data_IF_031270035070
#
_entry.id   IF_031270035070
#
_cell.length_a   1.000
_cell.length_b   1.000
_cell.length_c   1.000
_cell.angle_alpha   90.00
_cell.angle_beta   90.00
_cell.angle_gamma   90.00
#
_symmetry.space_group_name_H-M   'P 1'
#
loop_
_entity.id
_entity.type
_entity.pdbx_description
1 polymer ?
#
# COMPACT_ATOMS: atom_id res chain seq x y z
N UNK A 1 13.13 4.08 10.22
CA UNK A 1 12.13 3.05 9.77
C UNK A 1 12.55 2.21 8.67
N UNK A 2 12.32 0.83 8.90
CA UNK A 2 12.49 0.32 7.82
C UNK A 2 11.23 -0.70 6.87
N UNK A 3 11.64 -0.83 5.68
CA UNK A 3 10.49 -1.21 4.41
C UNK A 3 11.39 -2.46 3.88
N UNK A 4 10.41 -3.43 3.62
CA UNK A 4 10.95 -4.70 3.41
C UNK A 4 10.53 -4.93 2.14
N UNK A 5 10.56 -5.28 1.44
CA UNK A 5 10.12 -5.61 -0.33
C UNK A 5 10.08 -6.86 -0.14
N UNK A 6 9.18 -7.65 0.15
CA UNK A 6 9.05 -9.36 0.56
C UNK A 6 8.90 -9.98 -0.95
N UNK A 7 10.19 -9.97 -1.43
CA UNK A 7 10.24 -10.57 -3.23
C UNK A 7 9.95 -11.48 -3.36
N UNK A 8 11.09 -12.35 -1.97
CA UNK A 8 10.85 -13.88 -1.82
C UNK A 8 9.45 -14.38 -1.71
N UNK A 9 8.96 -13.92 -1.10
CA UNK A 9 7.28 -14.42 -0.83
C UNK A 9 6.28 -14.15 -2.31
N UNK A 10 6.82 -13.90 -3.48
CA UNK A 10 6.31 -13.66 -5.05
C UNK A 10 6.55 -15.44 -5.35
N UNK A 11 7.84 -15.32 -5.02
CA UNK A 11 8.48 -16.89 -5.79
C UNK A 11 8.43 -18.01 -5.06
N UNK A 12 8.81 -17.66 -3.89
CA UNK A 12 8.87 -19.21 -2.74
C UNK A 12 7.31 -19.85 -2.71
N UNK A 13 6.38 -18.48 -2.20
CA UNK A 13 4.67 -18.92 -1.78
C UNK A 13 3.77 -18.79 -3.28
N UNK A 14 3.92 -17.64 -3.89
CA UNK A 14 2.85 -17.49 -4.89
C UNK A 14 3.20 -17.97 -6.08
N UNK A 15 4.39 -18.49 -6.30
CA UNK A 15 4.82 -19.25 -7.78
C UNK A 15 5.11 -18.49 -9.10
N UNK A 16 5.02 -16.94 -8.74
CA UNK A 16 5.29 -16.15 -9.49
C UNK A 16 7.10 -16.79 -10.42
N UNK A 17 7.61 -16.75 -11.16
CA UNK A 17 9.04 -17.05 -11.68
C UNK A 17 10.01 -15.62 -11.09
N UNK A 18 11.02 -16.31 -10.37
CA UNK A 18 12.14 -15.90 -9.75
C UNK A 18 12.47 -14.21 -10.80
N UNK A 19 12.49 -14.38 -11.76
CA UNK A 19 12.82 -13.26 -12.84
C UNK A 19 11.88 -12.32 -12.76
N UNK A 20 10.47 -12.29 -13.14
CA UNK A 20 9.72 -11.58 -12.49
C UNK A 20 9.42 -11.00 -11.47
N UNK A 21 9.90 -11.88 -10.41
CA UNK A 21 9.55 -11.36 -9.25
C UNK A 21 10.60 -10.38 -8.86
N UNK A 22 12.15 -10.88 -9.10
CA UNK A 22 13.28 -9.61 -9.43
C UNK A 22 12.45 -8.44 -9.57
N UNK A 23 12.22 -8.27 -11.09
CA UNK A 23 11.77 -7.57 -11.47
C UNK A 23 10.79 -6.39 -11.06
N UNK A 24 9.62 -6.94 -10.77
CA UNK A 24 8.94 -5.94 -9.74
C UNK A 24 9.18 -5.59 -8.76
N UNK A 25 10.19 -6.18 -8.00
CA UNK A 25 10.61 -5.69 -6.56
C UNK A 25 11.84 -4.55 -6.81
N UNK A 26 12.58 -4.49 -8.45
CA UNK A 26 13.09 -3.68 -8.70
C UNK A 26 12.18 -1.97 -8.73
N UNK A 27 11.20 -2.33 -9.51
CA UNK A 27 10.31 -1.27 -10.14
C UNK A 27 9.59 -0.59 -8.49
N UNK A 28 9.16 -1.81 -7.67
CA UNK A 28 8.82 -1.42 -6.43
C UNK A 28 9.85 -0.51 -5.52
N UNK A 29 11.04 -1.14 -5.54
CA UNK A 29 11.73 0.04 -4.52
C UNK A 29 12.20 1.03 -5.07
N UNK A 30 12.15 1.59 -6.55
CA UNK A 30 12.70 2.86 -7.14
C UNK A 30 11.03 3.58 -6.78
N UNK A 31 10.29 2.83 -6.96
CA UNK A 31 8.99 4.07 -6.34
C UNK A 31 8.83 4.84 -5.12
N UNK A 32 9.08 3.45 -4.15
CA UNK A 32 9.48 3.66 -2.53
C UNK A 32 10.42 4.90 -2.47
N UNK A 33 11.59 4.80 -2.91
CA UNK A 33 12.48 5.50 -2.99
C UNK A 33 12.70 6.90 -3.06
N UNK A 34 11.31 6.99 -4.46
CA UNK A 34 11.22 8.38 -5.25
C UNK A 34 10.11 8.80 -4.29
N UNK A 35 9.47 8.19 -3.48
CA UNK A 35 8.46 8.24 -2.47
C UNK A 35 9.14 9.20 -1.22
N UNK A 36 9.96 8.21 -0.63
CA UNK A 36 11.13 8.75 0.19
C UNK A 36 11.80 10.15 0.21
N UNK A 37 11.91 10.23 -1.29
CA UNK A 37 12.67 11.48 -1.66
C UNK A 37 12.11 12.62 -1.23
N UNK A 38 10.55 12.57 -2.24
CA UNK A 38 10.08 13.78 -2.38
C UNK A 38 9.56 14.10 -1.37
N UNK A 39 8.63 13.19 -0.08
CA UNK A 39 8.47 13.27 0.94
C UNK A 39 9.58 13.77 2.19
N UNK A 40 10.58 13.86 1.90
CA UNK A 40 11.98 14.11 2.60
C UNK A 40 11.71 13.59 4.34
N UNK A 41 11.62 12.03 3.48
CA UNK A 41 11.61 11.29 4.46
C UNK A 41 12.71 11.24 5.31
N UNK A 42 12.95 10.98 6.67
CA UNK A 42 14.30 10.95 7.33
C UNK A 42 14.32 9.73 7.80
N UNK A 43 15.70 9.23 8.08
CA UNK A 43 16.05 7.57 8.16
C UNK A 43 15.13 6.44 7.66
N UNK A 44 14.32 6.85 6.59
CA UNK A 44 13.67 5.10 5.79
C UNK A 44 14.86 4.13 5.26
N UNK A 45 14.63 2.79 5.47
CA UNK A 45 15.74 2.46 4.83
C UNK A 45 14.68 1.35 4.46
N UNK A 46 15.23 0.76 2.55
CA UNK A 46 14.05 -0.28 1.94
C UNK A 46 15.32 -0.81 1.77
N UNK A 47 15.02 -2.52 1.93
CA UNK A 47 15.46 -3.52 1.70
C UNK A 47 14.52 -4.63 1.44
N UNK A 48 15.59 -5.78 0.26
CA UNK A 48 14.73 -6.46 -0.39
C UNK A 48 15.29 -7.73 0.39
N UNK A 49 13.63 -8.80 0.30
CA UNK A 49 13.72 -9.85 1.68
C UNK A 49 15.15 -10.87 0.60
N UNK A 50 14.97 -10.83 -0.25
CA UNK A 50 16.35 -11.74 -0.99
C UNK A 50 17.70 -11.52 -0.32
N UNK A 51 18.09 -9.73 -0.61
CA UNK A 51 19.14 -9.58 -0.15
C UNK A 51 19.40 -9.88 1.71
N UNK A 52 18.35 -10.06 2.94
CA UNK A 52 18.71 -10.65 3.53
C UNK A 52 18.24 -11.44 4.06
N UNK A 53 17.54 -12.34 3.36
CA UNK A 53 17.48 -14.29 3.85
C UNK A 53 18.17 -15.07 2.02
N UNK A 54 19.41 -15.30 2.44
CA UNK A 54 20.36 -15.67 1.27
C UNK A 54 19.72 -17.49 0.74
N UNK A 55 18.66 -17.57 1.78
CA UNK A 55 18.46 -19.50 1.73
C UNK A 55 16.96 -19.27 1.18
N UNK A 56 16.82 -20.09 -0.70
CA UNK A 56 15.67 -19.97 -1.13
C UNK A 56 15.02 -21.07 -1.16
N UNK A 57 14.96 -21.84 0.53
CA UNK A 57 13.71 -22.49 0.75
C UNK A 57 12.29 -22.50 0.28
N UNK A 58 11.51 -23.33 -0.40
CA UNK A 58 10.23 -23.20 -0.45
C UNK A 58 9.57 -23.47 1.22
N UNK A 59 8.89 -22.09 1.85
CA UNK A 59 8.23 -21.86 2.67
C UNK A 59 6.75 -21.49 2.53
N UNK A 60 5.77 -22.09 3.47
CA UNK A 60 4.59 -21.21 3.25
C UNK A 60 5.07 -19.82 3.31
N UNK A 61 3.69 -18.84 3.21
CA UNK A 61 3.57 -17.78 3.20
C UNK A 61 3.67 -16.78 4.34
N UNK A 62 3.09 -18.04 5.34
CA UNK A 62 3.08 -17.59 6.79
C UNK A 62 4.53 -18.10 7.67
N UNK A 63 5.17 -18.77 7.23
CA UNK A 63 6.50 -19.15 7.63
C UNK A 63 7.43 -18.09 7.27
N UNK A 64 7.29 -17.31 6.08
CA UNK A 64 7.77 -16.51 5.37
C UNK A 64 7.67 -15.17 5.85
N UNK A 65 6.66 -15.14 6.24
CA UNK A 65 5.86 -13.50 7.04
C UNK A 65 6.66 -13.42 8.30
N UNK A 66 6.30 -14.79 9.07
CA UNK A 66 7.11 -15.35 10.71
C UNK A 66 8.76 -14.75 10.60
N UNK A 67 9.21 -15.41 9.62
CA UNK A 67 10.94 -15.07 9.46
C UNK A 67 11.31 -13.75 8.92
N UNK A 68 10.38 -13.23 8.22
CA UNK A 68 10.56 -11.73 8.67
C UNK A 68 10.51 -10.83 9.62
N UNK A 69 9.46 -10.91 10.48
CA UNK A 69 9.06 -9.59 11.45
C UNK A 69 10.03 -10.70 12.61
N UNK A 70 10.56 -12.12 12.68
CA UNK A 70 11.41 -12.43 13.54
C UNK A 70 12.80 -11.60 13.44
N UNK A 71 13.17 -11.53 12.35
CA UNK A 71 14.06 -10.87 11.82
C UNK A 71 14.24 -9.42 12.36
N UNK A 72 13.64 -9.24 11.60
CA UNK A 72 12.99 -6.97 11.80
C UNK A 72 12.73 -6.97 13.49
N UNK A 73 11.90 -7.93 14.61
CA UNK A 73 12.10 -7.62 15.91
C UNK A 73 13.53 -7.35 16.71
N UNK A 74 13.93 -9.15 16.14
CA UNK A 74 15.04 -9.17 16.81
C UNK A 74 16.71 -9.06 16.33
N UNK A 75 16.42 -8.55 15.29
CA UNK A 75 17.97 -8.06 15.01
C UNK A 75 17.83 -6.97 14.61
N UNK A 76 16.61 -5.78 14.38
CA UNK A 76 16.62 -4.69 14.18
C UNK A 76 15.77 -3.76 14.82
N UNK A 77 15.58 -4.40 16.28
CA UNK A 77 15.01 -3.93 17.21
C UNK A 77 13.67 -2.86 16.75
N UNK A 78 12.60 -3.56 15.73
CA UNK A 78 11.80 -2.94 15.42
C UNK A 78 10.31 -3.63 16.51
N UNK A 79 9.50 -2.53 16.60
CA UNK A 79 8.26 -3.24 17.24
C UNK A 79 7.34 -2.89 16.67
N UNK A 80 6.89 -2.46 15.71
CA UNK A 80 5.56 -1.89 14.91
C UNK A 80 6.00 -2.63 13.53
N UNK A 81 4.57 -3.54 13.54
CA UNK A 81 3.97 -3.65 11.68
C UNK A 81 2.93 -3.22 11.66
N UNK A 82 3.04 -2.33 10.06
CA UNK A 82 1.99 -1.64 9.21
C UNK A 82 1.32 -2.50 8.52
N UNK A 83 0.19 -3.18 9.04
CA UNK A 83 -0.96 -3.72 7.88
C UNK A 83 -2.00 -2.57 7.69
N UNK A 84 -2.61 -3.49 7.10
CA UNK A 84 -4.42 -3.54 6.64
C UNK A 84 -5.55 -4.04 7.42
N UNK A 85 -6.53 -3.27 7.08
CA UNK A 85 -7.80 -3.87 7.85
C UNK A 85 -9.06 -3.85 6.80
N UNK A 86 -9.13 -5.02 6.48
CA UNK A 86 -10.98 -5.31 6.08
C UNK A 86 -12.32 -4.94 6.98
N UNK A 87 -12.65 -3.84 6.83
CA UNK A 87 -13.86 -3.65 7.69
C UNK A 87 -13.67 -3.23 9.10
N UNK A 88 -13.76 -2.78 9.72
CA UNK A 88 -14.56 -2.26 10.83
C UNK A 88 -15.56 -2.84 11.68
N UNK A 89 -16.00 -3.41 10.93
CA UNK A 89 -17.70 -4.83 11.60
C UNK A 89 -16.93 -5.95 11.83
N UNK A 90 -17.72 -5.60 13.22
CA UNK A 90 -17.64 -7.08 14.07
C UNK A 90 -18.28 -8.13 13.14
N UNK A 91 -17.87 -8.93 12.75
CA UNK A 91 -18.15 -10.60 12.54
C UNK A 91 -17.19 -11.55 11.75
N UNK A 92 -16.45 -12.16 12.25
CA UNK A 92 -16.14 -13.12 11.74
C UNK A 92 -15.50 -13.40 9.89
N UNK A 93 -15.20 -12.43 9.93
CA UNK A 93 -14.23 -12.70 8.48
C UNK A 93 -12.89 -12.03 9.01
N UNK A 94 -12.13 -12.44 9.89
CA UNK A 94 -10.90 -12.06 10.11
C UNK A 94 -9.58 -11.84 9.35
N UNK A 95 -9.35 -10.67 8.84
CA UNK A 95 -8.56 -10.26 7.94
C UNK A 95 -7.17 -11.18 7.61
N UNK A 96 -7.06 -12.00 6.70
CA UNK A 96 -5.47 -12.67 6.88
C UNK A 96 -4.43 -12.24 7.39
N UNK A 97 -4.08 -11.10 7.92
CA UNK A 97 -3.27 -10.15 8.80
C UNK A 97 -4.06 -11.05 10.54
N UNK A 98 -5.41 -10.93 10.25
CA UNK A 98 -5.64 -11.37 11.77
C UNK A 98 -5.59 -12.87 12.39
N UNK A 99 -5.83 -13.79 10.80
CA UNK A 99 -5.35 -14.83 11.59
C UNK A 99 -3.45 -15.05 12.23
N UNK A 100 -2.74 -14.51 11.06
CA UNK A 100 -1.50 -13.75 10.96
C UNK A 100 -0.98 -13.35 12.36
N UNK A 101 -1.78 -12.72 12.91
CA UNK A 101 -1.28 -11.84 14.21
C UNK A 101 -1.37 -12.68 15.02
N UNK A 102 -2.45 -13.71 15.23
CA UNK A 102 -2.44 -14.73 16.39
C UNK A 102 -1.29 -15.67 16.49
N UNK A 103 -0.93 -16.14 15.48
CA UNK A 103 0.52 -16.67 15.13
C UNK A 103 1.68 -16.13 15.75
N UNK A 104 1.60 -14.88 15.71
CA UNK A 104 3.11 -14.36 16.17
C UNK A 104 3.57 -13.99 17.60
N UNK A 105 4.00 -14.52 18.28
CA UNK A 105 4.19 -14.69 19.55
C UNK A 105 5.34 -13.20 19.88
N UNK A 106 5.63 -13.14 19.59
CA UNK A 106 6.11 -11.40 19.48
C UNK A 106 5.46 -10.29 20.10
N UNK A 107 6.14 -9.71 20.80
CA UNK A 107 4.98 -8.12 21.39
C UNK A 107 5.31 -7.48 20.32
N UNK A 108 5.01 -7.44 19.19
CA UNK A 108 4.91 -6.36 18.34
C UNK A 108 3.52 -5.42 18.49
N UNK A 109 3.69 -4.47 18.21
CA UNK A 109 2.65 -3.23 18.24
C UNK A 109 1.88 -3.75 16.07
N UNK A 110 0.99 -3.68 16.03
CA UNK A 110 0.22 -3.66 14.97
C UNK A 110 -0.52 -2.48 14.56
N UNK A 111 -0.34 -1.69 13.62
CA UNK A 111 -1.16 -0.44 13.24
C UNK A 111 -1.78 -0.75 11.58
N UNK A 112 -2.87 -0.56 11.85
CA UNK A 112 -3.44 -1.17 10.18
C UNK A 112 -4.01 0.42 9.74
N UNK A 113 -3.66 0.22 8.62
CA UNK A 113 -4.01 1.32 7.45
C UNK A 113 -5.53 1.09 6.87
N UNK A 114 -6.34 1.61 6.62
CA UNK A 114 -7.40 1.96 5.99
C UNK A 114 -7.16 1.51 4.35
N UNK A 115 -7.97 0.24 3.85
CA UNK A 115 -8.35 0.08 2.31
C UNK A 115 -8.19 0.92 1.90
N UNK A 116 -7.80 0.68 0.63
CA UNK A 116 -8.10 1.95 -0.70
C UNK A 116 -9.22 1.17 -1.29
N UNK A 117 -9.38 2.17 -1.76
CA UNK A 117 -11.05 2.18 -2.59
C UNK A 117 -11.33 1.97 -4.07
N UNK A 118 -12.83 1.21 -4.21
CA UNK A 118 -12.87 1.69 -5.65
C UNK A 118 -14.49 2.29 -5.67
N UNK A 119 -14.79 2.47 -7.23
CA UNK A 119 -15.70 2.70 -7.71
C UNK A 119 -17.02 1.36 -7.89
N UNK A 120 -16.52 0.60 -7.61
CA UNK A 120 -17.63 -0.63 -7.59
C UNK A 120 -18.46 -0.83 -5.84
N UNK A 121 -19.67 -0.14 -5.97
CA UNK A 121 -20.44 -0.59 -4.74
C UNK A 121 -20.82 -1.63 -4.23
N UNK A 122 -20.62 -3.09 -5.05
CA UNK A 122 -20.22 -4.36 -4.59
C UNK A 122 -18.83 -4.72 -4.35
N UNK A 123 -18.17 -4.17 -4.41
CA UNK A 123 -16.65 -4.13 -3.94
C UNK A 123 -15.65 -2.92 -3.41
N UNK A 124 -16.18 -2.37 -2.72
CA UNK A 124 -16.18 -0.64 -2.19
C UNK A 124 -14.37 -0.53 -1.32
N UNK A 125 -14.05 -1.46 -1.03
CA UNK A 125 -12.48 -1.85 -0.44
C UNK A 125 -11.58 -2.99 -1.31
N UNK A 126 -10.74 -2.80 -0.79
CA UNK A 126 -9.48 -3.54 -1.35
C UNK A 126 -8.24 -3.02 -1.26
N UNK A 127 -7.42 -3.98 -0.88
CA UNK A 127 -5.68 -3.77 -0.51
C UNK A 127 -5.05 -2.69 -0.94
N UNK A 128 -4.75 -2.11 0.01
CA UNK A 128 -4.04 -0.23 -0.77
C UNK A 128 -2.87 -0.65 -1.35
N UNK A 129 -2.68 -2.09 -1.62
CA UNK A 129 -1.57 -2.35 -2.48
C UNK A 129 -1.45 -3.70 -3.75
N UNK A 130 -3.49 -4.18 -3.48
CA UNK A 130 -3.35 -5.05 -4.94
C UNK A 130 -5.08 -4.28 -5.78
N UNK A 131 -4.68 -4.18 -6.99
CA UNK A 131 -5.38 -3.62 -7.80
C UNK A 131 -6.46 -4.53 -8.47
N UNK A 132 -7.35 -5.41 -8.35
CA UNK A 132 -7.84 -6.46 -8.82
C UNK A 132 -8.78 -5.86 -9.89
N UNK A 133 -9.17 -4.85 -10.05
CA UNK A 133 -9.61 -3.74 -11.43
C UNK A 133 -9.72 -2.67 -11.53
N UNK A 134 -8.45 -2.48 -12.72
CA UNK A 134 -7.88 -1.01 -12.30
C UNK A 134 -8.84 -0.09 -12.84
N UNK A 135 -10.13 -0.75 -13.77
CA UNK A 135 -11.11 0.40 -14.15
C UNK A 135 -11.98 0.80 -12.85
N UNK A 136 -12.55 0.27 -11.37
CA UNK A 136 -12.62 0.63 -10.71
C UNK A 136 -11.82 0.90 -9.70
N UNK A 137 -10.81 0.35 -9.45
CA UNK A 137 -10.07 0.71 -8.08
C UNK A 137 -9.34 1.91 -7.96
N UNK A 138 -9.14 2.99 -7.34
CA UNK A 138 -8.32 4.69 -7.04
C UNK A 138 -6.74 3.78 -6.70
N UNK A 139 -5.80 4.29 -7.57
CA UNK A 139 -4.43 3.97 -7.43
C UNK A 139 -3.84 5.13 -7.54
N UNK A 140 -4.60 6.44 -7.71
CA UNK A 140 -3.60 7.85 -8.08
C UNK A 140 -2.48 7.21 -8.98
N UNK A 141 -2.59 6.40 -9.81
CA UNK A 141 -1.26 6.18 -10.98
C UNK A 141 -1.22 7.54 -11.71
N UNK A 142 -0.14 7.97 -12.46
CA UNK A 142 0.21 8.90 -13.71
C UNK A 142 -0.75 9.09 -14.94
N UNK A 143 -1.05 7.53 -15.08
CA UNK A 143 -1.81 7.84 -16.15
C UNK A 143 -3.54 7.31 -15.90
N UNK A 144 -3.86 7.28 -14.59
CA UNK A 144 -5.10 7.56 -14.27
C UNK A 144 -5.64 8.61 -14.18
N UNK A 145 -6.59 9.13 -15.28
CA UNK A 145 -7.38 10.14 -15.63
C UNK A 145 -8.46 10.08 -14.28
N UNK A 146 -8.42 10.28 -13.45
CA UNK A 146 -9.11 10.70 -12.19
C UNK A 146 -10.37 11.26 -12.01
N UNK A 147 -10.53 12.82 -12.98
CA UNK A 147 -11.53 13.21 -13.20
C UNK A 147 -12.49 12.47 -14.04
N UNK A 148 -11.81 12.08 -14.73
CA UNK A 148 -12.76 11.49 -15.60
C UNK A 148 -13.65 10.38 -15.40
N UNK A 149 -12.81 9.21 -14.13
CA UNK A 149 -12.96 7.90 -13.49
C UNK A 149 -13.93 8.35 -12.55
N UNK A 150 -14.03 9.28 -12.21
CA UNK A 150 -14.58 9.75 -11.07
C UNK A 150 -16.14 10.48 -11.54
N UNK A 151 -16.29 11.06 -12.52
CA UNK A 151 -17.13 11.68 -13.67
C UNK A 151 -18.46 10.82 -14.44
N UNK A 152 -17.99 9.67 -14.27
CA UNK A 152 -18.30 8.46 -15.11
C UNK A 152 -20.07 8.40 -14.40
N UNK A 153 -21.05 8.72 -15.49
CA UNK A 153 -22.30 8.44 -15.12
C UNK A 153 -22.60 6.87 -14.26
N UNK A 154 -22.08 5.86 -15.05
CA UNK A 154 -22.18 4.73 -14.67
C UNK A 154 -21.92 4.00 -13.04
N UNK A 155 -21.60 4.81 -12.38
CA UNK A 155 -21.09 4.34 -10.90
C UNK A 155 -22.12 4.70 -9.87
N UNK A 156 -22.21 4.13 -8.66
CA UNK A 156 -23.29 4.30 -7.65
C UNK A 156 -22.94 5.74 -7.18
N UNK A 157 -23.54 7.07 -7.75
CA UNK A 157 -23.38 8.23 -7.10
C UNK A 157 -22.82 8.14 -5.35
N UNK A 158 -23.30 7.15 -4.55
CA UNK A 158 -22.75 7.18 -3.05
C UNK A 158 -21.20 6.70 -3.12
N UNK A 159 -20.81 5.70 -4.01
CA UNK A 159 -19.68 5.01 -4.56
C UNK A 159 -18.82 6.49 -4.67
N UNK A 160 -19.49 7.17 -5.32
CA UNK A 160 -18.52 8.10 -6.09
C UNK A 160 -18.49 9.09 -5.13
N UNK A 161 -19.35 9.35 -4.11
CA UNK A 161 -19.00 10.44 -2.97
C UNK A 161 -18.38 9.99 -1.95
N UNK A 162 -18.41 8.58 -1.62
CA UNK A 162 -17.46 7.81 -0.66
C UNK A 162 -15.78 8.28 -1.31
N UNK A 163 -15.25 8.05 -2.50
CA UNK A 163 -14.39 8.02 -3.63
C UNK A 163 -13.78 9.39 -3.37
N UNK A 164 -14.81 10.69 -3.56
CA UNK A 164 -14.54 12.15 -3.63
C UNK A 164 -14.16 11.76 -2.18
N UNK A 165 -14.54 11.83 -0.97
CA UNK A 165 -14.65 12.09 0.51
C UNK A 165 -13.14 12.00 0.62
N UNK A 166 -12.41 10.19 0.39
CA UNK A 166 -11.29 9.80 0.62
C UNK A 166 -10.07 10.52 -0.13
N UNK A 167 -10.54 10.87 -1.47
CA UNK A 167 -9.27 11.78 -2.12
C UNK A 167 -9.08 13.01 -1.47
N UNK A 168 -10.50 13.87 -1.07
CA UNK A 168 -10.52 15.52 -0.14
C UNK A 168 -9.31 14.75 0.71
N UNK A 169 -9.38 13.70 1.58
CA UNK A 169 -8.46 13.83 2.82
C UNK A 169 -7.02 12.89 2.80
N UNK A 170 -6.67 12.54 1.31
CA UNK A 170 -5.32 12.75 0.91
C UNK A 170 -4.98 13.97 0.64
N UNK A 171 -5.61 14.57 0.40
CA UNK A 171 -5.25 16.29 -0.26
C UNK A 171 -5.09 17.16 0.80
N UNK A 172 -6.11 17.01 1.78
CA UNK A 172 -5.50 17.60 3.43
C UNK A 172 -4.60 16.76 3.80
N UNK A 173 -4.03 15.95 3.89
CA UNK A 173 -3.09 15.41 4.46
C UNK A 173 -1.76 15.95 3.68
N UNK A 174 -1.65 15.35 2.32
CA UNK A 174 -0.77 16.13 1.60
C UNK A 174 -1.17 17.55 2.32
N UNK A 175 -1.46 18.62 1.62
CA UNK A 175 -1.18 19.58 2.14
C UNK A 175 -0.57 20.57 3.33
N UNK A 176 -0.73 19.06 4.84
CA UNK A 176 -0.51 19.68 6.07
C UNK A 176 1.20 19.08 6.21
N UNK A 177 1.83 17.89 4.64
CA UNK A 177 2.67 17.11 5.05
C UNK A 177 3.61 18.31 4.25
N UNK A 178 3.40 18.27 3.18
CA UNK A 178 3.90 19.21 1.80
C UNK A 178 4.26 20.76 1.39
N UNK A 179 3.42 20.81 1.11
CA UNK A 179 2.74 22.32 1.07
C UNK A 179 1.20 22.24 0.71
N UNK A 180 0.77 23.65 1.05
CA UNK A 180 -0.91 24.04 0.88
C UNK A 180 -1.00 24.64 -0.96
N UNK A 181 -1.88 24.12 -1.33
CA UNK A 181 -2.64 24.38 -2.91
C UNK A 181 -2.66 25.72 -2.45
N UNK A 182 -2.95 26.42 -3.72
CA UNK A 182 -3.55 27.71 -3.43
C UNK A 182 -5.34 27.49 -3.27
N UNK A 183 -5.80 29.24 -2.91
CA UNK A 183 -7.52 28.96 -2.42
C UNK A 183 -7.77 28.56 -3.92
N UNK A 184 -8.81 28.59 -3.67
CA UNK A 184 -10.38 27.58 -4.45
C UNK A 184 -9.55 26.79 -5.44
N UNK A 185 -8.66 25.91 -5.70
CA UNK A 185 -8.04 25.34 -6.57
C UNK A 185 -9.08 23.68 -6.59
N UNK A 186 -9.44 23.33 -7.59
CA UNK A 186 -10.79 22.11 -7.55
C UNK A 186 -9.84 20.76 -7.13
N UNK A 187 -10.89 19.71 -6.08
CA UNK A 187 -10.14 18.52 -5.57
C UNK A 187 -9.40 18.02 -7.25
N UNK A 188 -10.07 17.73 -8.09
CA UNK A 188 -9.60 17.30 -9.17
C UNK A 188 -8.33 17.66 -9.42
N UNK A 189 -8.23 18.86 -9.92
CA UNK A 189 -6.82 19.58 -10.26
C UNK A 189 -5.48 19.41 -9.01
N UNK A 190 -5.89 19.13 -7.79
CA UNK A 190 -5.23 19.04 -6.59
C UNK A 190 -4.60 17.84 -6.89
N UNK A 191 -5.43 16.37 -7.09
CA UNK A 191 -5.39 15.23 -6.68
C UNK A 191 -4.19 15.05 -8.19
N UNK A 192 -4.39 15.81 -9.24
CA UNK A 192 -4.02 15.32 -10.63
C UNK A 192 -2.17 16.01 -10.24
N UNK A 193 -2.14 16.81 -9.20
CA UNK A 193 -1.05 17.91 -9.34
C UNK A 193 0.33 17.24 -7.68
N UNK A 194 -1.16 16.31 -7.01
CA UNK A 194 -0.05 15.34 -6.16
C UNK A 194 0.28 13.68 -7.29
N UNK A 195 -0.22 13.46 -7.99
CA UNK A 195 -0.02 12.33 -8.75
C UNK A 195 1.30 12.80 -9.55
N UNK A 196 1.24 14.00 -10.05
CA UNK A 196 2.42 14.66 -10.67
C UNK A 196 3.33 14.76 -9.98
N UNK A 197 3.40 15.61 -8.74
CA UNK A 197 4.65 15.46 -7.95
C UNK A 197 5.27 14.41 -7.41
N UNK A 198 4.47 12.95 -7.59
CA UNK A 198 5.05 11.96 -7.26
C UNK A 198 6.32 11.14 -8.73
N UNK A 199 5.85 11.33 -9.67
CA UNK A 199 5.88 11.13 -10.71
C UNK A 199 6.68 11.75 -11.55
N UNK A 200 7.30 12.89 -11.67
CA UNK A 200 8.01 14.10 -12.08
C UNK A 200 9.50 13.71 -11.96
N UNK A 201 9.91 13.82 -13.17
CA UNK A 201 11.02 13.44 -13.48
C UNK A 201 12.15 13.61 -12.40
#
# INVERSE_FOLDING_TARGET
MFLLVADQHAWLANHLSKTKAERIAKIQTETIMKIIKNFKLKNWQVTLASQLFLENRELSYEQLELRDINHFFNILNTGIKVGWKFSSGQKHHKSDEAHFDNLIKLPIKSLFIKPGLTLDIKKPHESPYICTDPKTRITLWPKEDMPRKISQSQFDPRQVSAVKNHLKRITILFEKLVEPFQSKVPLEEKIQSIIDSIHEK
#
